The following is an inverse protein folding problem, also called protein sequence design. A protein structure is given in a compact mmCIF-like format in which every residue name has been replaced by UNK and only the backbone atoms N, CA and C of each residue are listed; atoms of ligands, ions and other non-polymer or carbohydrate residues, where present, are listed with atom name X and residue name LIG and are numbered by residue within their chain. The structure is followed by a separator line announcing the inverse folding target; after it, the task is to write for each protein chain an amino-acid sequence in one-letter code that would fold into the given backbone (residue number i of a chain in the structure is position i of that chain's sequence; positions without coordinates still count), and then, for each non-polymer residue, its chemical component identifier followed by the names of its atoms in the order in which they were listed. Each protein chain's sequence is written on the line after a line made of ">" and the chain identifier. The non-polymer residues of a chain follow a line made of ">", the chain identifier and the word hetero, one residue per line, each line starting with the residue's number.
data_IF_851036334479
#
_entry.id   IF_851036334479
#
_cell.length_a   1.000
_cell.length_b   1.000
_cell.length_c   1.000
_cell.angle_alpha   90.00
_cell.angle_beta   90.00
_cell.angle_gamma   90.00
#
_symmetry.space_group_name_H-M   'P 1'
#
loop_
_entity.id
_entity.type
_entity.pdbx_description
1 polymer ?
#
# COMPACT_ATOMS: atom_id res chain seq x y z
N UNK A 1 -3.76 3.78 43.10
CA UNK A 1 -3.70 2.51 43.18
C UNK A 1 -1.90 2.59 42.97
N UNK A 2 -0.94 1.71 43.81
CA UNK A 2 0.69 1.98 43.91
C UNK A 2 1.15 0.70 42.64
N UNK A 3 1.53 0.66 41.45
CA UNK A 3 2.25 -0.08 40.72
C UNK A 3 3.05 -0.68 41.35
N UNK A 4 3.07 -2.46 41.12
CA UNK A 4 4.13 -3.42 41.55
C UNK A 4 5.06 -3.91 40.47
N UNK A 5 5.43 -4.35 40.91
CA UNK A 5 6.64 -4.78 39.93
C UNK A 5 6.09 -6.21 39.28
N UNK A 6 4.83 -6.99 39.53
CA UNK A 6 4.39 -8.09 38.98
C UNK A 6 3.70 -7.50 38.03
N UNK A 7 3.53 -6.18 38.11
CA UNK A 7 2.28 -5.60 37.26
C UNK A 7 3.46 -5.53 35.95
N UNK A 8 4.52 -4.71 36.18
CA UNK A 8 5.60 -4.73 35.47
C UNK A 8 6.31 -6.00 34.61
N UNK A 9 6.04 -6.86 35.10
CA UNK A 9 6.80 -8.09 34.83
C UNK A 9 5.45 -8.80 33.94
N UNK A 10 4.08 -8.24 33.70
CA UNK A 10 3.30 -9.41 33.11
C UNK A 10 2.94 -8.21 32.14
N UNK A 11 2.88 -7.09 32.18
CA UNK A 11 3.17 -5.99 31.28
C UNK A 11 4.35 -5.93 29.99
N UNK A 12 5.47 -6.51 30.25
CA UNK A 12 6.76 -6.89 29.54
C UNK A 12 6.62 -8.60 28.91
N UNK A 13 5.96 -9.25 29.25
CA UNK A 13 5.26 -10.44 28.81
C UNK A 13 4.43 -10.68 27.91
N UNK A 14 3.58 -9.50 28.04
CA UNK A 14 2.09 -9.39 26.93
C UNK A 14 3.28 -8.58 25.47
N UNK A 15 4.01 -7.82 25.94
CA UNK A 15 4.60 -6.59 25.16
C UNK A 15 5.80 -8.14 24.12
N UNK A 16 6.59 -8.62 24.60
CA UNK A 16 7.35 -9.95 23.92
C UNK A 16 6.40 -10.97 23.14
N UNK A 17 5.24 -11.15 23.79
CA UNK A 17 4.60 -11.89 22.62
C UNK A 17 3.98 -11.19 22.04
N UNK A 18 3.50 -9.84 21.76
CA UNK A 18 2.93 -8.82 20.91
C UNK A 18 4.30 -8.69 19.72
N UNK A 19 5.08 -8.67 20.02
CA UNK A 19 6.63 -8.49 19.08
C UNK A 19 6.60 -9.98 18.40
N UNK A 20 6.70 -11.30 19.54
CA UNK A 20 6.48 -12.52 18.35
C UNK A 20 5.38 -12.76 17.23
N UNK A 21 4.15 -12.10 17.56
CA UNK A 21 3.48 -11.84 17.03
C UNK A 21 3.14 -11.29 15.55
N UNK A 22 3.82 -10.06 16.17
CA UNK A 22 4.18 -8.85 14.30
C UNK A 22 4.91 -9.77 14.02
N UNK A 23 6.30 -9.86 14.57
CA UNK A 23 7.28 -10.65 13.62
C UNK A 23 6.89 -11.89 12.99
N UNK A 24 6.09 -12.73 13.34
CA UNK A 24 5.64 -13.99 12.51
C UNK A 24 4.66 -13.88 11.43
N UNK A 25 3.90 -12.81 11.55
CA UNK A 25 2.90 -12.39 11.00
C UNK A 25 3.46 -11.90 9.96
N UNK A 26 4.39 -10.78 10.12
CA UNK A 26 5.11 -9.79 9.19
C UNK A 26 5.98 -10.76 7.87
N UNK A 27 6.47 -11.67 8.54
CA UNK A 27 7.30 -13.36 7.49
C UNK A 27 6.36 -13.57 6.96
N UNK A 28 4.94 -14.39 7.37
CA UNK A 28 3.91 -14.72 6.55
C UNK A 28 3.48 -13.72 5.59
N UNK A 29 3.93 -12.39 5.68
CA UNK A 29 3.14 -11.54 4.60
C UNK A 29 3.84 -11.66 4.05
N UNK A 30 5.27 -11.30 4.02
CA UNK A 30 6.65 -11.05 3.44
C UNK A 30 6.21 -12.28 2.22
N UNK A 31 6.24 -13.35 2.43
CA UNK A 31 6.20 -14.71 1.87
C UNK A 31 5.09 -14.52 0.95
N UNK A 32 3.90 -14.05 1.45
CA UNK A 32 2.47 -14.27 0.47
C UNK A 32 2.83 -12.96 -0.59
N UNK A 33 3.16 -12.00 -0.09
CA UNK A 33 3.77 -11.11 -1.18
C UNK A 33 4.68 -11.31 -2.00
N UNK A 34 5.69 -11.74 -1.92
CA UNK A 34 6.48 -12.87 -2.67
C UNK A 34 5.99 -13.58 -3.52
N UNK A 35 5.54 -14.52 -3.45
CA UNK A 35 4.37 -15.36 -4.00
C UNK A 35 3.65 -14.99 -4.94
N UNK A 36 3.04 -13.84 -4.65
CA UNK A 36 1.85 -13.44 -5.16
C UNK A 36 2.49 -13.03 -6.77
N UNK A 37 3.53 -11.75 -6.54
CA UNK A 37 4.32 -11.24 -7.38
C UNK A 37 4.76 -12.38 -8.49
N UNK A 38 5.50 -13.53 -7.58
CA UNK A 38 5.79 -14.47 -8.77
C UNK A 38 4.46 -14.78 -9.82
N UNK A 39 3.71 -15.47 -8.82
CA UNK A 39 2.77 -15.88 -9.45
C UNK A 39 1.85 -14.68 -10.59
N UNK A 40 1.94 -13.73 -10.42
CA UNK A 40 1.56 -12.36 -11.35
C UNK A 40 2.18 -12.72 -12.05
N UNK A 41 3.75 -12.23 -12.19
CA UNK A 41 4.71 -12.51 -13.31
C UNK A 41 4.69 -13.80 -14.21
N UNK A 42 4.48 -14.67 -13.46
CA UNK A 42 4.00 -16.19 -14.27
C UNK A 42 2.71 -15.85 -15.28
N UNK A 43 2.07 -15.41 -14.54
CA UNK A 43 0.74 -15.18 -15.21
C UNK A 43 0.42 -14.03 -16.81
N UNK A 44 1.52 -12.88 -16.27
CA UNK A 44 1.82 -12.00 -17.07
C UNK A 44 2.31 -12.19 -18.47
N UNK A 45 3.21 -13.00 -18.32
CA UNK A 45 4.47 -13.71 -19.37
C UNK A 45 3.34 -14.11 -20.07
N UNK A 46 2.70 -15.02 -20.05
CA UNK A 46 1.80 -15.92 -20.24
C UNK A 46 0.43 -15.41 -21.05
N UNK A 47 -0.18 -14.54 -20.40
CA UNK A 47 -1.32 -13.73 -20.44
C UNK A 47 -1.76 -12.68 -21.18
N UNK A 48 -0.39 -11.82 -20.72
CA UNK A 48 -0.63 -10.52 -20.69
C UNK A 48 -0.56 -9.89 -22.12
N UNK A 49 -0.12 -10.27 -22.98
CA UNK A 49 -0.14 -9.61 -24.38
C UNK A 49 -1.52 -10.39 -24.49
N UNK A 50 -1.89 -11.63 -24.09
CA UNK A 50 -3.22 -12.01 -25.19
C UNK A 50 -4.36 -11.11 -24.17
N UNK A 51 -4.45 -10.59 -23.09
CA UNK A 51 -5.35 -9.94 -22.31
C UNK A 51 -5.39 -8.39 -22.96
N UNK A 52 -4.36 -7.74 -23.10
CA UNK A 52 -3.81 -6.61 -23.57
C UNK A 52 -4.79 -6.64 -25.28
N UNK A 53 -4.52 -7.81 -26.01
CA UNK A 53 -5.34 -8.04 -27.15
C UNK A 53 -6.72 -8.19 -27.41
N UNK A 54 -7.21 -8.55 -25.54
CA UNK A 54 -8.79 -8.74 -25.56
C UNK A 54 -9.30 -7.64 -25.15
N UNK A 55 -8.78 -6.78 -23.97
CA UNK A 55 -9.02 -4.97 -24.16
C UNK A 55 -9.33 -3.97 -25.34
N UNK A 56 -8.21 -4.35 -26.21
CA UNK A 56 -7.95 -3.27 -27.28
C UNK A 56 -9.12 -3.77 -28.04
N UNK A 57 -9.40 -5.20 -28.77
CA UNK A 57 -10.51 -5.67 -29.63
C UNK A 57 -12.11 -5.28 -28.67
N UNK A 58 -12.19 -5.49 -27.57
CA UNK A 58 -13.14 -4.56 -26.81
C UNK A 58 -13.75 -3.79 -27.02
N UNK A 59 -12.68 -2.71 -27.05
CA UNK A 59 -12.88 -1.35 -26.88
C UNK A 59 -13.10 -1.22 -28.27
N UNK A 60 -12.44 -1.60 -29.56
CA UNK A 60 -12.62 -1.66 -30.77
C UNK A 60 -14.33 -2.05 -30.93
N UNK A 61 -14.64 -2.75 -30.36
CA UNK A 61 -15.92 -3.12 -30.35
C UNK A 61 -16.98 -2.46 -29.94
N UNK A 62 -16.69 -2.00 -28.76
CA UNK A 62 -17.37 -0.73 -28.25
C UNK A 62 -17.75 0.68 -28.84
N UNK A 63 -16.53 0.42 -29.54
CA UNK A 63 -16.57 1.88 -30.25
C UNK A 63 -17.66 1.73 -31.52
N UNK A 64 -17.21 0.68 -32.93
CA UNK A 64 -18.21 0.70 -33.37
C UNK A 64 -19.81 0.62 -33.51
N UNK A 65 -19.87 0.10 -32.30
CA UNK A 65 -21.37 -0.39 -31.80
C UNK A 65 -22.06 1.07 -31.73
N UNK A 66 -21.06 1.73 -30.67
CA UNK A 66 -21.76 3.43 -30.76
C UNK A 66 -21.75 3.99 -31.68
N UNK A 67 -20.93 3.47 -32.62
CA UNK A 67 -20.83 4.30 -34.07
C UNK A 67 -22.50 4.10 -34.81
N UNK A 68 -22.44 2.74 -35.27
CA UNK A 68 -23.58 1.93 -35.92
C UNK A 68 -24.62 2.66 -35.22
N UNK A 69 -24.45 2.31 -33.71
CA UNK A 69 -26.03 2.71 -32.97
C UNK A 69 -26.52 4.38 -33.30
N UNK A 70 -25.54 5.29 -33.85
CA UNK A 70 -25.79 6.77 -34.18
C UNK A 70 -26.47 7.15 -35.35
N UNK A 71 -27.45 7.72 -35.72
CA UNK A 71 -28.12 7.98 -37.05
C UNK A 71 -27.61 9.58 -37.42
N UNK A 72 -26.58 10.10 -37.29
CA UNK A 72 -26.22 11.19 -37.66
C UNK A 72 -24.64 11.09 -37.32
N UNK A 73 -23.74 11.93 -37.97
CA UNK A 73 -22.47 11.77 -37.57
C UNK A 73 -22.23 12.85 -35.95
N UNK A 74 -21.77 12.26 -35.53
CA UNK A 74 -21.08 12.52 -33.54
C UNK A 74 -19.64 12.93 -34.00
N UNK A 75 -18.89 14.42 -34.24
CA UNK A 75 -17.92 14.51 -33.83
C UNK A 75 -17.16 13.98 -33.46
N UNK A 76 -15.69 13.68 -34.14
CA UNK A 76 -14.58 12.94 -33.67
C UNK A 76 -14.17 13.62 -31.96
N UNK A 77 -14.08 12.25 -31.12
CA UNK A 77 -13.75 12.91 -29.85
C UNK A 77 -12.38 13.64 -29.94
N UNK A 78 -11.95 14.73 -29.66
CA UNK A 78 -10.96 15.56 -29.43
C UNK A 78 -10.52 15.08 -27.92
N UNK A 79 -9.20 14.62 -28.11
CA UNK A 79 -8.05 14.46 -27.16
C UNK A 79 -7.97 15.69 -26.25
N UNK A 80 -8.49 15.79 -25.43
CA UNK A 80 -8.12 17.43 -24.66
C UNK A 80 -6.89 16.79 -23.55
N UNK A 81 -5.79 17.21 -24.28
CA UNK A 81 -4.36 17.75 -23.97
C UNK A 81 -4.24 18.95 -23.37
N UNK A 82 -4.33 19.14 -22.07
CA UNK A 82 -4.12 20.45 -21.12
C UNK A 82 -2.99 20.42 -20.15
N UNK A 83 -1.86 20.74 -21.22
CA UNK A 83 -0.66 21.42 -20.47
C UNK A 83 -0.75 23.05 -21.01
N UNK A 84 -0.83 23.99 -20.46
CA UNK A 84 0.00 25.47 -20.26
C UNK A 84 -0.90 25.77 -18.83
N UNK A 85 0.06 26.25 -17.81
CA UNK A 85 1.10 27.56 -17.81
C UNK A 85 0.22 28.95 -17.80
N UNK A 86 0.19 29.94 -16.94
CA UNK A 86 0.22 31.19 -17.15
C UNK A 86 0.99 31.66 -15.94
N UNK A 87 2.30 32.45 -16.22
CA UNK A 87 2.88 34.10 -15.70
C UNK A 87 1.80 34.49 -15.77
N UNK A 88 2.01 35.52 -15.04
CA UNK A 88 2.51 37.31 -14.83
C UNK A 88 1.53 37.85 -13.42
N UNK A 89 2.21 38.48 -12.33
CA UNK A 89 3.08 39.36 -11.81
C UNK A 89 2.36 39.95 -11.48
N UNK A 90 3.10 40.88 -10.13
CA UNK A 90 2.68 41.47 -8.56
C UNK A 90 2.30 42.80 -9.20
N UNK A 91 2.69 43.95 -7.94
CA UNK A 91 1.47 44.22 -7.02
C UNK A 91 1.24 46.10 -7.08
N UNK A 92 0.86 46.43 -5.65
CA UNK A 92 1.06 46.66 -4.36
C UNK A 92 -0.09 47.62 -3.89
N UNK A 93 -0.51 46.69 -2.47
CA UNK A 93 -0.73 47.82 -1.10
C UNK A 93 -0.67 47.05 0.10
N UNK A 94 0.49 47.70 0.93
CA UNK A 94 0.37 47.33 2.50
C UNK A 94 -0.36 47.79 3.70
N UNK A 95 -1.28 47.28 4.04
CA UNK A 95 -1.52 47.59 5.73
C UNK A 95 -1.26 46.52 6.26
N UNK A 96 -0.47 47.08 7.36
CA UNK A 96 0.16 46.31 8.80
C UNK A 96 -1.40 46.16 9.89
N UNK A 97 -1.42 45.16 10.09
CA UNK A 97 -2.76 44.72 11.39
C UNK A 97 -1.41 44.12 12.01
N UNK A 98 -1.72 44.43 13.15
CA UNK A 98 -0.67 43.41 13.95
C UNK A 98 -1.57 41.94 14.18
N UNK A 99 -0.18 41.11 14.06
CA UNK A 99 -0.97 39.64 14.19
C UNK A 99 -0.84 39.80 16.04
N UNK A 100 -1.73 39.47 16.72
CA UNK A 100 -1.31 38.45 17.66
C UNK A 100 -0.67 37.20 17.20
N UNK A 101 0.33 36.33 18.41
CA UNK A 101 0.03 35.38 17.93
C UNK A 101 -0.33 34.11 18.75
N UNK A 102 -0.69 33.39 17.29
CA UNK A 102 -1.37 32.19 17.15
C UNK A 102 -1.13 31.34 18.72
N UNK A 103 -1.75 30.84 19.58
CA UNK A 103 -1.03 29.85 20.88
C UNK A 103 -0.57 28.81 20.09
N UNK A 104 0.33 28.38 20.59
CA UNK A 104 1.12 27.10 19.94
C UNK A 104 0.56 26.13 19.08
N UNK A 105 1.00 25.61 18.56
CA UNK A 105 -0.38 24.78 17.83
C UNK A 105 -0.22 23.35 18.93
N UNK A 106 -1.58 22.68 18.86
CA UNK A 106 -1.75 21.76 19.92
C UNK A 106 -1.21 20.65 19.16
N UNK A 107 -0.05 20.25 20.06
CA UNK A 107 1.20 19.15 19.33
C UNK A 107 -0.07 18.13 19.38
N UNK A 108 0.31 17.34 18.10
CA UNK A 108 -0.74 15.65 18.06
C UNK A 108 0.12 14.88 18.77
N UNK A 109 -0.72 13.90 19.57
CA UNK A 109 -0.60 13.43 20.84
C UNK A 109 0.01 11.98 19.91
N UNK A 110 0.09 11.44 18.69
CA UNK A 110 1.04 10.84 18.02
C UNK A 110 2.46 11.75 18.06
N UNK A 111 2.47 12.44 17.72
CA UNK A 111 3.85 13.80 17.71
C UNK A 111 4.67 13.26 18.78
N UNK A 112 3.92 13.34 20.18
CA UNK A 112 4.64 13.69 21.38
C UNK A 112 4.84 12.26 21.29
N UNK A 113 4.05 10.95 21.57
CA UNK A 113 5.34 10.05 21.58
C UNK A 113 5.72 9.34 21.49
N UNK A 114 6.06 9.91 19.98
CA UNK A 114 7.05 8.85 18.97
C UNK A 114 8.53 9.99 19.67
N UNK A 115 8.35 11.70 20.17
CA UNK A 115 9.28 11.88 20.95
C UNK A 115 10.25 11.42 22.72
N UNK A 116 9.24 11.58 23.23
CA UNK A 116 9.24 10.70 24.33
C UNK A 116 9.12 9.24 24.42
N UNK A 117 9.35 8.68 23.06
CA UNK A 117 10.12 7.52 22.93
C UNK A 117 11.45 7.32 22.40
N UNK A 118 11.59 8.38 21.47
CA UNK A 118 13.09 8.83 21.14
C UNK A 118 13.95 9.05 21.91
N UNK A 119 13.30 10.13 23.18
CA UNK A 119 14.19 10.76 24.00
C UNK A 119 14.73 9.05 25.06
N UNK A 120 13.82 8.49 25.36
CA UNK A 120 14.03 7.36 26.39
C UNK A 120 15.00 6.11 25.58
N UNK A 121 15.07 6.22 24.27
CA UNK A 121 15.77 5.39 23.50
C UNK A 121 17.30 5.67 23.19
N UNK A 122 17.61 7.31 23.11
CA UNK A 122 18.56 7.61 23.44
C UNK A 122 19.38 7.49 24.30
N UNK A 123 18.80 7.35 25.65
CA UNK A 123 19.31 7.40 26.88
C UNK A 123 20.24 5.77 27.27
N UNK A 124 19.89 4.59 26.17
CA UNK A 124 19.83 3.26 26.05
C UNK A 124 21.17 3.13 25.09
N UNK A 125 21.30 3.75 23.93
CA UNK A 125 22.15 3.39 23.23
C UNK A 125 23.57 3.56 23.66
N UNK A 126 24.55 2.36 23.27
CA UNK A 126 26.06 2.83 23.67
C UNK A 126 26.15 3.83 22.60
N UNK A 127 27.26 4.56 23.21
CA UNK A 127 28.00 5.87 22.47
C UNK A 127 28.22 5.33 21.19
N UNK A 128 29.00 4.52 20.68
CA UNK A 128 29.61 3.74 19.32
C UNK A 128 28.23 3.14 18.59
N UNK A 129 27.06 2.92 18.65
CA UNK A 129 26.04 2.77 18.02
C UNK A 129 24.89 4.17 18.14
N UNK A 130 25.19 4.77 18.83
CA UNK A 130 24.51 5.87 19.04
C UNK A 130 24.01 6.81 17.59
N UNK A 131 24.65 7.37 17.14
CA UNK A 131 24.76 7.99 15.98
C UNK A 131 23.71 7.85 14.09
N UNK A 132 24.02 6.28 13.78
CA UNK A 132 23.34 5.22 13.32
C UNK A 132 22.16 5.25 14.01
N UNK A 133 21.78 4.83 14.35
CA UNK A 133 20.52 4.67 15.52
C UNK A 133 19.64 6.03 15.41
N UNK A 134 20.29 6.87 16.02
CA UNK A 134 19.20 8.40 15.90
C UNK A 134 19.03 8.57 14.66
N UNK A 135 19.98 8.18 13.53
CA UNK A 135 19.62 8.57 12.69
C UNK A 135 17.91 7.97 11.72
N UNK A 136 17.89 6.85 12.05
CA UNK A 136 16.74 5.69 12.06
C UNK A 136 15.63 6.44 12.77
N UNK A 137 15.91 6.90 14.17
CA UNK A 137 15.04 7.28 14.84
C UNK A 137 14.38 8.39 14.01
N UNK A 138 14.73 9.96 14.07
CA UNK A 138 15.08 10.87 13.57
C UNK A 138 14.24 10.95 11.74
N UNK A 139 14.62 10.33 11.02
CA UNK A 139 13.58 9.67 9.98
C UNK A 139 12.55 9.49 10.01
N UNK A 140 12.24 8.58 10.98
CA UNK A 140 11.19 8.08 11.12
C UNK A 140 10.63 9.31 12.85
N UNK A 141 10.76 9.77 13.41
CA UNK A 141 10.17 11.63 14.32
C UNK A 141 10.04 12.39 13.18
N UNK A 142 10.59 12.49 11.86
CA UNK A 142 10.55 13.87 10.93
C UNK A 142 9.12 13.30 9.91
N UNK A 143 9.26 12.15 9.38
CA UNK A 143 7.75 11.39 8.72
C UNK A 143 6.50 10.90 9.48
N UNK A 144 5.55 12.43 9.90
CA UNK A 144 3.94 12.18 10.07
C UNK A 144 3.78 11.02 9.94
N UNK A 145 3.46 10.56 8.74
CA UNK A 145 3.27 9.34 8.68
C UNK A 145 3.33 8.02 9.02
N UNK A 146 4.83 7.80 9.30
CA UNK A 146 5.51 6.44 9.90
C UNK A 146 4.59 6.46 11.10
N UNK A 147 4.55 5.31 11.91
CA UNK A 147 4.01 5.24 13.02
C UNK A 147 4.78 4.31 14.22
N UNK A 148 5.22 4.89 15.53
CA UNK A 148 5.62 4.72 16.47
C UNK A 148 6.45 3.14 16.66
N UNK A 149 5.13 2.38 15.87
CA UNK A 149 5.20 0.64 16.22
C UNK A 149 5.97 -0.09 14.87
N UNK A 150 6.52 1.54 13.34
CA UNK A 150 7.45 0.93 12.61
C UNK A 150 9.20 1.24 13.36
N UNK A 151 9.22 2.14 14.38
CA UNK A 151 9.98 2.52 14.96
C UNK A 151 10.40 1.27 15.62
N UNK A 152 9.93 0.41 16.37
CA UNK A 152 9.56 -0.48 17.44
C UNK A 152 9.87 -2.08 16.57
N UNK A 153 9.63 -2.35 15.57
CA UNK A 153 10.00 -2.81 14.35
C UNK A 153 11.21 -2.80 13.64
N UNK A 154 11.78 -1.57 13.46
CA UNK A 154 13.44 -1.52 13.30
C UNK A 154 14.35 -1.56 13.96
N UNK A 155 14.34 -1.48 14.84
CA UNK A 155 14.91 -2.08 16.37
C UNK A 155 14.98 -3.13 16.34
N UNK A 156 15.60 -3.70 16.13
CA UNK A 156 16.13 -5.71 16.47
C UNK A 156 16.51 -5.50 18.07
N UNK A 157 16.20 -4.24 18.92
CA UNK A 157 16.72 -4.24 20.36
C UNK A 157 15.07 -4.59 21.43
N UNK A 158 14.54 -5.08 20.74
CA UNK A 158 13.33 -6.15 21.57
C UNK A 158 14.02 -5.67 23.24
N UNK A 159 15.27 -5.88 23.61
CA UNK A 159 15.56 -5.52 25.13
C UNK A 159 16.03 -4.45 25.30
N UNK A 160 15.85 -3.04 24.85
CA UNK A 160 16.37 -2.18 25.32
C UNK A 160 15.25 -1.38 25.68
N UNK A 161 14.17 -1.13 25.33
CA UNK A 161 13.13 -0.81 25.57
C UNK A 161 12.53 -1.30 26.81
N UNK A 162 12.35 -2.56 27.20
CA UNK A 162 12.04 -3.48 28.02
C UNK A 162 12.74 -3.14 29.11
N UNK A 163 13.99 -2.10 29.33
CA UNK A 163 14.40 -2.02 30.56
C UNK A 163 14.20 -1.29 31.23
N UNK A 164 14.20 -0.69 32.98
CA UNK A 164 14.15 0.14 33.54
C UNK A 164 15.20 1.38 33.07
N UNK A 165 15.16 2.55 33.12
CA UNK A 165 16.11 3.09 33.18
C UNK A 165 16.41 3.47 35.20
N UNK A 166 17.29 3.89 35.42
CA UNK A 166 18.11 4.50 36.80
C UNK A 166 17.01 5.05 37.62
N UNK A 167 16.87 6.46 37.01
CA UNK A 167 15.96 7.36 37.25
C UNK A 167 14.69 7.28 36.53
N UNK A 168 13.65 6.05 36.81
CA UNK A 168 12.63 5.91 36.52
C UNK A 168 11.96 5.36 37.22
N UNK A 169 10.98 5.21 38.12
CA UNK A 169 9.78 4.99 38.75
C UNK A 169 8.60 3.83 38.30
N UNK A 170 8.69 3.31 39.39
CA UNK A 170 7.77 1.79 38.37
C UNK A 170 6.63 2.31 37.78
N UNK A 171 5.75 3.59 38.20
CA UNK A 171 4.36 4.46 37.69
C UNK A 171 5.43 5.07 36.28
N UNK A 172 6.17 5.57 36.25
CA UNK A 172 6.84 6.04 35.28
C UNK A 172 7.10 4.67 33.95
N UNK A 173 7.41 4.06 34.22
CA UNK A 173 7.60 2.75 33.46
C UNK A 173 6.49 2.24 33.34
N UNK A 174 5.70 1.61 33.92
CA UNK A 174 4.41 1.47 33.41
C UNK A 174 3.70 1.88 32.62
N UNK A 175 3.71 3.22 32.84
CA UNK A 175 3.05 4.44 31.93
C UNK A 175 3.59 3.87 30.38
N UNK A 176 5.19 3.89 30.37
CA UNK A 176 5.89 3.84 29.19
C UNK A 176 5.57 2.94 28.59
N UNK A 177 5.47 1.70 29.54
CA UNK A 177 5.31 0.21 28.84
C UNK A 177 3.73 -0.18 28.65
N UNK A 178 3.02 0.60 29.07
CA UNK A 178 1.59 0.41 28.25
C UNK A 178 1.07 1.79 26.80
N UNK A 179 2.13 2.65 26.86
CA UNK A 179 2.07 3.45 25.46
C UNK A 179 2.65 2.43 24.52
N UNK A 180 4.09 1.20 24.55
CA UNK A 180 4.07 0.68 23.58
C UNK A 180 3.11 -0.52 24.00
N UNK A 181 2.16 -1.26 24.64
CA UNK A 181 1.46 -2.19 24.23
C UNK A 181 0.08 -1.47 23.14
N UNK A 182 0.13 -0.46 23.41
CA UNK A 182 -0.74 0.22 22.71
C UNK A 182 0.10 0.85 21.34
N UNK A 183 0.95 0.51 21.11
CA UNK A 183 1.79 1.08 19.82
C UNK A 183 1.53 -0.58 18.97
N UNK A 184 2.33 -1.46 19.69
CA UNK A 184 2.11 -3.20 19.47
C UNK A 184 1.30 -3.35 18.63
N UNK A 185 0.01 -3.13 19.52
CA UNK A 185 -1.42 -3.64 19.49
C UNK A 185 -1.76 -3.11 18.00
N UNK A 186 -1.78 -1.70 17.97
CA UNK A 186 -1.92 -0.85 16.84
C UNK A 186 -1.47 -1.30 15.70
N UNK A 187 0.27 -2.17 15.66
CA UNK A 187 0.95 -2.59 14.67
C UNK A 187 0.47 -4.03 14.33
N UNK A 188 -0.09 -4.78 15.51
CA UNK A 188 -0.12 -6.08 14.82
C UNK A 188 -1.46 -6.25 14.39
N UNK A 189 -2.36 -4.67 14.51
CA UNK A 189 -3.73 -4.78 14.01
C UNK A 189 -3.60 -4.12 11.98
N UNK A 190 -2.55 -3.28 12.05
CA UNK A 190 -2.08 -3.36 10.72
C UNK A 190 -1.29 -3.97 10.13
N UNK A 191 -0.55 -5.43 10.61
CA UNK A 191 -0.25 -6.62 9.54
C UNK A 191 -1.27 -7.54 9.66
N UNK A 192 -2.46 -7.43 10.64
CA UNK A 192 -3.65 -8.55 10.06
C UNK A 192 -4.18 -8.03 9.21
N UNK A 193 -4.64 -6.65 8.79
CA UNK A 193 -5.10 -5.80 7.62
C UNK A 193 -4.57 -6.40 6.83
N UNK A 194 -2.76 -5.78 6.56
CA UNK A 194 -2.30 -6.03 5.41
C UNK A 194 -2.39 -7.50 4.90
N UNK A 195 -2.19 -8.63 5.55
CA UNK A 195 -2.34 -9.82 4.94
C UNK A 195 -3.79 -9.99 4.52
N UNK A 196 -4.91 -9.68 5.50
CA UNK A 196 -6.27 -9.56 4.95
C UNK A 196 -6.54 -8.93 3.86
N UNK A 197 -5.75 -7.99 3.50
CA UNK A 197 -5.94 -7.21 1.87
C UNK A 197 -5.02 -8.11 0.74
N UNK A 198 -4.27 -8.65 1.61
CA UNK A 198 -3.27 -9.63 0.01
C UNK A 198 -4.96 -11.17 -0.32
N UNK A 199 -5.15 -11.46 0.82
CA UNK A 199 -6.36 -12.49 0.70
C UNK A 199 -7.26 -12.35 -0.81
N UNK A 200 -7.18 -10.34 -0.49
CA UNK A 200 -8.40 -9.88 -1.71
C UNK A 200 -8.14 -9.54 -3.17
N UNK A 201 -6.59 -9.77 -3.18
CA UNK A 201 -5.77 -9.46 -4.25
C UNK A 201 -6.60 -10.35 -5.36
N UNK A 202 -6.52 -10.16 -6.82
CA UNK A 202 -7.06 -10.56 -7.98
C UNK A 202 -6.45 -11.88 -7.92
N UNK A 203 -5.10 -11.88 -8.03
CA UNK A 203 -4.03 -12.81 -7.89
C UNK A 203 -4.10 -13.39 -6.81
N UNK A 204 -4.80 -13.78 -5.65
CA UNK A 204 -4.66 -14.56 -4.88
C UNK A 204 -5.23 -15.96 -5.07
N UNK A 205 -6.49 -15.93 -5.67
CA UNK A 205 -7.23 -17.60 -6.69
C UNK A 205 -5.97 -18.11 -7.24
N UNK A 206 -5.05 -17.31 -8.54
CA UNK A 206 -4.35 -17.77 -8.63
C UNK A 206 -2.92 -18.50 -7.53
N UNK A 207 -2.83 -17.77 -6.81
CA UNK A 207 -1.44 -18.06 -5.85
C UNK A 207 -2.27 -19.02 -5.13
N UNK A 208 -3.62 -19.50 -4.69
CA UNK A 208 -4.09 -21.26 -4.18
C UNK A 208 -4.06 -22.09 -5.06
N UNK A 209 -4.39 -21.48 -6.35
CA UNK A 209 -3.80 -22.90 -7.54
C UNK A 209 -2.67 -23.26 -7.41
N UNK A 210 -1.63 -22.38 -7.66
CA UNK A 210 -0.17 -22.50 -7.87
C UNK A 210 0.67 -23.30 -6.45
N UNK A 211 -0.32 -22.77 -5.17
CA UNK A 211 0.38 -24.40 -3.87
C UNK A 211 -0.45 -25.45 -4.08
N UNK A 212 -1.16 -25.60 -4.91
CA UNK A 212 -2.12 -26.90 -4.40
C UNK A 212 -1.77 -28.08 -5.81
N UNK A 213 -0.49 -26.92 -6.69
CA UNK A 213 -0.51 -28.02 -7.84
C UNK A 213 1.28 -28.25 -8.26
N UNK A 214 1.53 -29.34 -8.47
CA UNK A 214 3.28 -29.52 -8.86
C UNK A 214 3.56 -28.51 -9.99
N UNK A 215 4.59 -27.85 -10.26
CA UNK A 215 5.34 -27.01 -11.08
C UNK A 215 4.99 -27.53 -12.81
N UNK A 216 4.84 -28.66 -13.02
CA UNK A 216 4.33 -29.13 -14.05
C UNK A 216 2.81 -28.65 -14.72
N UNK A 217 2.51 -28.98 -13.65
CA UNK A 217 0.74 -28.79 -13.71
C UNK A 217 0.60 -27.45 -13.28
N UNK A 218 1.17 -26.71 -12.63
CA UNK A 218 0.64 -25.38 -12.44
C UNK A 218 1.05 -24.22 -14.30
N UNK A 219 1.88 -25.16 -15.01
CA UNK A 219 2.40 -24.35 -16.45
C UNK A 219 1.13 -25.05 -17.20
N UNK A 220 0.51 -26.53 -17.18
CA UNK A 220 -0.18 -26.49 -18.13
C UNK A 220 -1.46 -26.04 -18.02
N UNK A 221 -1.74 -25.61 -16.45
CA UNK A 221 -2.99 -25.01 -16.39
C UNK A 221 -2.82 -23.34 -16.88
N UNK A 222 -1.78 -22.85 -16.75
CA UNK A 222 -1.64 -21.14 -17.63
C UNK A 222 -1.81 -21.29 -18.88
N UNK A 223 -1.50 -22.49 -19.28
CA UNK A 223 -0.86 -22.86 -21.21
C UNK A 223 -2.47 -22.57 -21.25
N UNK A 224 -3.41 -24.17 -20.72
CA UNK A 224 -5.02 -23.93 -21.02
C UNK A 224 -5.51 -22.46 -21.06
N UNK A 225 -5.08 -21.64 -19.64
CA UNK A 225 -5.80 -20.70 -19.75
C UNK A 225 -5.60 -19.71 -21.10
N UNK A 226 -4.87 -19.67 -21.67
CA UNK A 226 -3.49 -18.91 -22.69
C UNK A 226 -4.52 -19.11 -23.70
N UNK A 227 -4.38 -20.66 -24.28
CA UNK A 227 -5.62 -21.24 -25.12
C UNK A 227 -6.49 -21.01 -25.08
N UNK A 228 -7.48 -20.43 -24.03
CA UNK A 228 -9.11 -20.36 -24.03
C UNK A 228 -8.95 -18.87 -24.52
N UNK A 229 -8.01 -17.82 -23.83
CA UNK A 229 -8.11 -16.51 -23.92
C UNK A 229 -8.17 -16.34 -25.47
N UNK A 230 -6.73 -17.00 -26.19
CA UNK A 230 -6.50 -16.90 -27.67
C UNK A 230 -7.47 -17.14 -28.83
N UNK A 231 -8.26 -18.18 -28.08
CA UNK A 231 -9.85 -18.47 -28.55
C UNK A 231 -10.58 -17.38 -28.66
N UNK A 232 -10.43 -17.15 -27.46
CA UNK A 232 -11.56 -15.57 -27.38
C UNK A 232 -11.05 -14.66 -27.92
N UNK A 233 -10.14 -14.33 -28.06
CA UNK A 233 -9.45 -13.10 -28.66
C UNK A 233 -10.11 -13.64 -30.42
N UNK A 234 -9.48 -14.50 -30.83
CA UNK A 234 -9.96 -14.97 -32.15
C UNK A 234 -11.90 -14.61 -32.63
N UNK A 235 -12.65 -15.02 -31.73
CA UNK A 235 -13.93 -14.49 -31.80
C UNK A 235 -14.28 -13.37 -31.84
N UNK A 236 -13.57 -12.63 -30.66
CA UNK A 236 -13.80 -11.22 -30.73
C UNK A 236 -12.84 -10.31 -31.52
N UNK A 237 -12.00 -10.90 -32.14
CA UNK A 237 -11.81 -10.61 -33.22
C UNK A 237 -12.38 -10.08 -34.62
N UNK A 238 -13.24 -11.01 -34.89
CA UNK A 238 -14.21 -11.64 -36.25
C UNK A 238 -15.83 -10.76 -35.30
N UNK A 239 -15.79 -10.69 -34.34
CA UNK A 239 -17.07 -9.76 -34.38
C UNK A 239 -16.70 -8.19 -34.38
N UNK A 240 -16.02 -7.91 -34.13
CA UNK A 240 -15.46 -6.61 -34.41
C UNK A 240 -15.31 -6.55 -36.53
N UNK A 241 -14.67 -7.34 -36.29
CA UNK A 241 -14.46 -7.34 -38.11
C UNK A 241 -16.13 -7.38 -39.22
N UNK A 242 -16.94 -8.05 -38.39
CA UNK A 242 -18.67 -8.13 -39.00
C UNK A 242 -19.04 -6.67 -38.50
N UNK A 243 -18.58 -5.77 -37.02
CA UNK A 243 -19.19 -4.56 -37.00
C UNK A 243 -18.50 -3.45 -38.07
N UNK A 244 -17.25 -3.73 -38.23
CA UNK A 244 -16.27 -3.19 -39.09
C UNK A 244 -17.20 -2.90 -40.57
N UNK A 245 -17.77 -4.19 -40.77
CA UNK A 245 -18.03 -4.08 -42.89
C UNK A 245 -19.70 -3.65 -42.65
N UNK A 246 -20.67 -3.70 -41.55
CA UNK A 246 -21.71 -2.93 -41.36
C UNK A 246 -21.45 -1.60 -41.17
N UNK A 247 -20.58 -0.93 -40.01
CA UNK A 247 -19.81 0.58 -40.52
C UNK A 247 -19.64 0.78 -41.85
N UNK A 248 -18.95 0.20 -42.52
CA UNK A 248 -18.56 0.51 -44.38
C UNK A 248 -19.97 1.01 -45.45
N UNK A 249 -21.02 -0.30 -44.82
CA UNK A 249 -22.00 -0.43 -45.75
C UNK A 249 -23.00 0.77 -45.25
N UNK A 250 -23.22 1.10 -44.08
CA UNK A 250 -23.65 2.22 -43.86
C UNK A 250 -22.93 3.55 -44.47
N UNK A 251 -22.07 3.57 -44.33
CA UNK A 251 -21.31 4.64 -44.79
C UNK A 251 -21.10 5.08 -46.06
N UNK A 252 -21.32 3.40 -47.22
CA UNK A 252 -21.78 3.31 -48.92
C UNK A 252 -22.68 4.14 -48.75
N UNK A 253 -23.89 3.50 -48.10
CA UNK A 253 -25.13 3.92 -48.56
C UNK A 253 -25.43 5.65 -47.95
N UNK A 254 -24.73 6.08 -47.27
CA UNK A 254 -25.06 7.42 -47.03
C UNK A 254 -24.39 8.44 -47.78
N UNK A 255 -23.51 8.08 -48.36
CA UNK A 255 -22.77 8.72 -49.70
C UNK A 255 -23.10 8.66 -51.03
N UNK A 256 -24.30 7.88 -51.37
CA UNK A 256 -25.56 8.15 -52.29
C UNK A 256 -26.45 8.80 -52.13
#
# INVERSE_FOLDING_TARGET
>A
MSVTQTQIEQLLEALKTLLAQISSLRQQTDEIEKDLAQVQGEYDQKLGSLNAEADRLEALKTSLKNRLAQKKPAVAPEYISNSTTNKVELPPQILETQRDEPPPPLENPRSKRKRDLADHIEYFIAESDREPIMQIINAVLANEQQDVGEMLELLSWGEIWTVRAEWETLEEQYARLKSWQEALSERLTYWQNTRHRLEKTPFHGLWQEKRSRSQEDWLAFLDNLAQQQAEGNTRLAHEVEVLEQQWQAKQEVNNV
#
